data_IF_525335182409
#
_entry.id   IF_525335182409
#
_cell.length_a   1.000
_cell.length_b   1.000
_cell.length_c   1.000
_cell.angle_alpha   90.00
_cell.angle_beta   90.00
_cell.angle_gamma   90.00
#
_symmetry.space_group_name_H-M   'P 1'
#
loop_
_entity.id
_entity.type
_entity.pdbx_description
1 polymer ?
#
# COMPACT_ATOMS: atom_id res chain seq x y z
N UNK A 1 -16.23 -12.54 -9.11
CA UNK A 1 -16.21 -11.64 -8.35
C UNK A 1 -15.54 -12.94 -7.26
N UNK A 2 -14.55 -11.96 -6.71
CA UNK A 2 -14.28 -12.53 -5.23
C UNK A 2 -14.64 -11.61 -4.31
N UNK A 3 -15.59 -12.08 -3.18
CA UNK A 3 -15.88 -11.69 -2.01
C UNK A 3 -14.37 -10.65 -1.56
N UNK A 4 -14.82 -9.28 -1.16
CA UNK A 4 -14.16 -8.31 -0.37
C UNK A 4 -13.47 -9.54 1.09
N UNK A 5 -12.47 -9.56 1.15
CA UNK A 5 -12.31 -10.12 3.27
C UNK A 5 -12.69 -9.14 3.91
N UNK A 6 -13.33 -9.63 5.15
CA UNK A 6 -13.49 -8.67 6.08
C UNK A 6 -12.53 -8.44 6.59
N UNK A 7 -12.45 -7.19 7.96
CA UNK A 7 -11.21 -6.72 8.93
C UNK A 7 -10.44 -7.87 9.33
N UNK A 8 -11.52 -9.18 10.22
CA UNK A 8 -11.35 -10.32 10.63
C UNK A 8 -10.37 -10.69 10.05
N UNK A 9 -10.52 -11.09 8.85
CA UNK A 9 -10.10 -11.52 8.05
C UNK A 9 -8.25 -11.25 7.37
N UNK A 10 -8.37 -10.02 7.52
CA UNK A 10 -7.27 -9.50 6.85
C UNK A 10 -6.52 -9.06 8.60
N UNK A 11 -6.74 -9.17 9.27
CA UNK A 11 -6.65 -8.97 10.56
C UNK A 11 -5.27 -10.17 10.86
N UNK A 12 -6.38 -11.43 10.63
CA UNK A 12 -5.87 -12.99 11.08
C UNK A 12 -4.78 -13.38 10.00
N UNK A 13 -4.88 -12.86 9.05
CA UNK A 13 -3.61 -13.10 7.87
C UNK A 13 -2.44 -11.80 8.45
N UNK A 14 -2.47 -10.59 8.50
CA UNK A 14 -1.02 -10.28 8.93
C UNK A 14 -0.45 -10.29 10.44
N UNK A 15 -2.02 -10.28 11.23
CA UNK A 15 -1.68 -10.27 12.81
C UNK A 15 -1.37 -9.09 12.93
N UNK A 16 -1.19 -8.18 12.63
CA UNK A 16 -0.80 -6.72 12.93
C UNK A 16 -2.54 -5.96 12.51
N UNK A 17 -2.57 -4.88 12.80
CA UNK A 17 -3.89 -3.64 12.46
C UNK A 17 -3.43 -3.38 10.80
N UNK A 18 -4.52 -3.14 10.30
CA UNK A 18 -4.43 -2.41 8.94
C UNK A 18 -5.25 -1.75 8.91
N UNK A 19 -4.66 -0.38 7.44
CA UNK A 19 -4.80 0.42 7.55
C UNK A 19 -6.17 0.17 6.33
N UNK A 20 -7.13 1.19 5.68
CA UNK A 20 -8.80 1.36 5.07
C UNK A 20 -8.65 2.89 5.08
N UNK A 21 -9.14 3.02 3.67
CA UNK A 21 -9.04 4.03 3.10
C UNK A 21 -10.62 4.85 4.07
N UNK A 22 -10.63 5.82 4.63
CA UNK A 22 -11.63 6.49 4.76
C UNK A 22 -12.10 7.65 3.86
N UNK A 23 -13.34 7.98 3.38
CA UNK A 23 -14.09 8.35 2.62
C UNK A 23 -14.79 9.24 2.90
N UNK A 24 -14.84 10.26 3.92
CA UNK A 24 -16.10 10.65 4.92
C UNK A 24 -16.84 11.64 3.39
N UNK A 25 -16.28 12.48 3.07
CA UNK A 25 -16.99 13.24 2.10
C UNK A 25 -16.78 13.26 0.41
N UNK A 26 -16.34 11.34 0.15
CA UNK A 26 -16.55 11.32 -1.54
C UNK A 26 -17.02 9.39 -1.09
N UNK A 27 -17.41 9.28 -1.99
CA UNK A 27 -17.78 7.68 -1.85
C UNK A 27 -16.91 7.12 -2.97
N UNK A 28 -16.21 6.36 -1.97
CA UNK A 28 -14.67 5.28 -2.06
C UNK A 28 -15.48 4.19 -2.13
N UNK A 29 -15.31 3.27 -3.51
CA UNK A 29 -15.38 1.95 -2.98
C UNK A 29 -14.43 0.68 -3.92
N UNK A 30 -14.45 -0.14 -2.66
CA UNK A 30 -13.54 -0.94 -3.27
C UNK A 30 -13.52 -2.12 -4.44
N UNK A 31 -12.32 -1.89 -5.34
CA UNK A 31 -12.06 -2.17 -6.92
C UNK A 31 -11.66 -3.84 -6.37
N UNK A 32 -10.60 -3.79 -5.33
CA UNK A 32 -9.71 -4.93 -5.29
C UNK A 32 -9.10 -5.20 -4.52
N UNK A 33 -8.47 -6.34 -4.25
CA UNK A 33 -7.51 -6.54 -3.09
C UNK A 33 -6.41 -7.69 -3.38
N UNK A 34 -4.91 -7.24 -3.62
CA UNK A 34 -3.83 -8.30 -3.42
C UNK A 34 -3.25 -8.54 -2.15
N UNK A 35 -2.50 -9.85 -1.52
CA UNK A 35 -1.78 -10.23 -1.02
C UNK A 35 -0.63 -10.92 -1.34
N UNK A 36 0.64 -10.00 -0.70
CA UNK A 36 1.66 -10.74 -0.89
C UNK A 36 1.90 -11.77 0.60
N UNK A 37 2.30 -13.12 -0.20
CA UNK A 37 2.68 -14.24 0.65
C UNK A 37 4.19 -14.53 0.40
N UNK A 38 4.66 -14.40 1.13
CA UNK A 38 6.63 -14.41 1.66
C UNK A 38 6.57 -15.89 3.01
N UNK A 39 7.46 -16.89 1.80
CA UNK A 39 7.86 -18.58 2.50
C UNK A 39 9.19 -18.17 3.07
N UNK A 40 9.70 -17.07 3.20
CA UNK A 40 11.33 -16.63 3.30
C UNK A 40 11.25 -15.64 5.14
N UNK A 41 11.71 -16.12 5.98
CA UNK A 41 12.09 -15.29 7.19
C UNK A 41 12.60 -13.94 6.81
N UNK A 42 12.84 -13.07 8.29
CA UNK A 42 13.66 -11.92 8.10
C UNK A 42 15.04 -11.90 7.58
N UNK A 43 15.50 -12.71 6.85
CA UNK A 43 16.86 -12.81 6.48
C UNK A 43 16.75 -13.41 4.96
N UNK A 44 15.68 -13.51 4.16
CA UNK A 44 15.38 -14.41 3.04
C UNK A 44 15.97 -15.71 2.72
N UNK A 45 15.69 -16.34 3.94
CA UNK A 45 15.80 -17.84 3.59
C UNK A 45 14.30 -18.21 4.02
N UNK A 46 14.33 -18.72 3.19
CA UNK A 46 12.68 -20.16 2.58
C UNK A 46 12.75 -21.25 3.87
N UNK A 47 13.34 -20.98 5.11
CA UNK A 47 13.19 -22.40 6.06
C UNK A 47 11.39 -22.46 5.99
N UNK A 48 10.94 -23.82 6.07
CA UNK A 48 10.29 -24.62 6.06
C UNK A 48 8.83 -23.93 7.14
N UNK A 49 8.58 -22.89 6.82
CA UNK A 49 7.57 -22.14 8.03
C UNK A 49 6.58 -22.52 7.92
N UNK A 50 5.78 -23.74 8.10
CA UNK A 50 4.67 -24.45 8.04
C UNK A 50 3.63 -23.91 6.65
N UNK A 51 2.70 -23.24 7.30
CA UNK A 51 1.52 -23.01 6.06
C UNK A 51 2.36 -21.06 5.77
N UNK A 52 1.82 -20.85 4.45
CA UNK A 52 2.47 -19.19 3.93
C UNK A 52 1.64 -17.98 4.65
N UNK A 53 2.12 -17.18 5.19
CA UNK A 53 1.54 -16.25 5.81
C UNK A 53 1.56 -15.13 5.40
N UNK A 54 0.15 -14.21 4.74
CA UNK A 54 0.49 -12.88 4.16
C UNK A 54 1.35 -11.89 4.80
N UNK A 55 2.36 -11.04 4.09
CA UNK A 55 3.04 -10.05 4.64
C UNK A 55 2.25 -8.80 4.36
N UNK A 56 1.72 -8.87 3.29
CA UNK A 56 1.34 -7.52 2.77
C UNK A 56 -0.06 -7.70 2.26
N UNK A 57 -0.86 -6.52 2.64
CA UNK A 57 -2.12 -6.89 1.89
C UNK A 57 -2.38 -5.45 1.13
N UNK A 58 -2.54 -5.44 0.07
CA UNK A 58 -3.10 -3.62 -0.72
C UNK A 58 -4.51 -4.06 -1.21
N UNK A 59 -5.08 -3.03 -0.80
CA UNK A 59 -6.51 -2.94 -1.15
C UNK A 59 -6.80 -1.94 -1.88
N UNK A 60 -7.45 -1.75 -3.52
CA UNK A 60 -7.61 -0.94 -4.27
C UNK A 60 -9.13 -0.25 -3.81
N UNK A 61 -8.99 0.99 -3.92
CA UNK A 61 -10.32 2.09 -3.70
C UNK A 61 -10.25 2.95 -5.13
N UNK A 62 -11.72 3.05 -5.71
CA UNK A 62 -12.05 4.02 -6.75
C UNK A 62 -13.02 5.05 -5.74
N UNK A 63 -12.52 6.46 -6.21
CA UNK A 63 -13.45 7.49 -5.99
C UNK A 63 -14.21 8.16 -6.93
N UNK A 64 -15.23 8.56 -6.40
CA UNK A 64 -16.11 9.49 -7.61
C UNK A 64 -15.84 9.93 -8.56
N UNK A 65 -14.49 10.87 -8.28
CA UNK A 65 -14.01 11.21 -9.49
C UNK A 65 -13.30 10.27 -10.47
N UNK A 66 -13.21 9.16 -10.21
CA UNK A 66 -13.13 8.43 -11.20
C UNK A 66 -11.00 7.89 -10.66
N UNK A 67 -10.67 8.52 -9.78
CA UNK A 67 -9.07 8.58 -9.32
C UNK A 67 -9.36 6.96 -8.54
N UNK A 68 -8.03 6.67 -8.59
CA UNK A 68 -7.78 5.26 -7.87
C UNK A 68 -6.68 5.51 -7.02
N UNK A 69 -7.10 4.64 -5.92
CA UNK A 69 -5.61 4.95 -4.74
C UNK A 69 -5.82 3.34 -4.24
N UNK A 70 -4.20 3.09 -3.93
CA UNK A 70 -4.07 1.87 -3.11
C UNK A 70 -3.50 1.89 -1.71
N UNK A 71 -4.33 1.34 -0.72
CA UNK A 71 -3.67 1.34 0.74
C UNK A 71 -3.64 0.40 1.12
N UNK A 72 -1.87 -0.14 1.41
CA UNK A 72 -1.12 -0.75 1.82
C UNK A 72 -0.81 -1.29 2.92
N UNK A 73 -0.82 -2.39 3.54
CA UNK A 73 -0.06 -2.44 5.08
C UNK A 73 0.23 -3.80 4.83
N UNK A 74 1.69 -3.69 5.69
CA UNK A 74 2.68 -4.18 5.47
C UNK A 74 2.93 -4.96 7.13
N UNK A 75 3.14 -6.17 7.17
CA UNK A 75 3.81 -6.11 8.83
C UNK A 75 5.22 -5.95 8.56
N UNK A 76 5.85 -5.42 9.18
CA UNK A 76 7.42 -4.92 9.04
C UNK A 76 8.46 -5.92 9.77
N UNK A 77 7.64 -6.89 9.30
CA UNK A 77 9.27 -8.18 9.62
C UNK A 77 10.01 -8.74 8.58
N UNK A 78 9.92 -7.92 7.68
CA UNK A 78 10.50 -8.30 6.08
C UNK A 78 12.02 -7.96 5.96
N UNK A 79 12.68 -8.04 7.22
CA UNK A 79 14.17 -7.47 7.06
C UNK A 79 14.80 -6.63 7.37
N UNK A 80 14.35 -5.52 7.84
CA UNK A 80 14.71 -3.95 7.89
C UNK A 80 14.90 -2.99 6.95
N UNK A 81 13.85 -3.27 6.04
CA UNK A 81 14.16 -2.64 4.68
C UNK A 81 13.87 -1.21 5.54
N UNK A 82 14.32 -0.03 4.58
CA UNK A 82 13.99 1.03 5.56
C UNK A 82 11.97 1.64 4.51
N UNK A 83 11.24 2.69 4.79
CA UNK A 83 9.97 3.01 4.33
C UNK A 83 10.06 3.34 3.08
N UNK A 84 11.38 4.43 2.79
CA UNK A 84 11.79 4.75 1.35
C UNK A 84 11.99 3.84 0.44
N UNK A 85 12.58 2.50 0.65
CA UNK A 85 12.68 1.27 0.14
C UNK A 85 11.02 0.94 -0.53
N UNK A 86 10.06 0.50 0.96
CA UNK A 86 9.19 -0.18 0.65
C UNK A 86 8.23 0.57 -0.16
N UNK A 87 7.93 2.40 -0.37
CA UNK A 87 7.03 2.73 -0.94
C UNK A 87 7.84 3.12 -1.64
N UNK A 88 9.26 2.96 -2.32
CA UNK A 88 9.36 3.30 -3.56
C UNK A 88 8.83 1.87 -4.86
N UNK A 89 9.19 0.29 -4.50
CA UNK A 89 8.90 -0.47 -4.27
C UNK A 89 7.32 -0.73 -4.85
N UNK A 90 6.34 -0.50 -3.67
CA UNK A 90 4.84 0.03 -3.69
C UNK A 90 4.76 1.21 -5.27
N UNK A 91 4.94 1.85 -5.37
CA UNK A 91 4.62 2.94 -6.46
C UNK A 91 5.53 2.67 -7.69
N UNK A 92 6.37 1.72 -7.29
CA UNK A 92 6.53 0.75 -9.31
C UNK A 92 5.82 0.01 -9.37
N UNK A 93 5.20 -0.97 -8.04
CA UNK A 93 4.29 -1.52 -8.75
C UNK A 93 2.72 -1.19 -9.00
N UNK A 94 2.65 -0.18 -8.68
CA UNK A 94 1.70 0.85 -8.83
C UNK A 94 1.68 1.50 -10.32
N UNK A 95 2.84 1.77 -10.47
CA UNK A 95 2.93 2.27 -12.07
C UNK A 95 2.88 1.17 -13.09
N UNK A 96 3.78 -0.17 -12.92
CA UNK A 96 3.80 -1.46 -13.63
C UNK A 96 1.71 -1.68 -13.88
N UNK A 97 1.00 -1.42 -12.92
CA UNK A 97 0.36 -2.27 -13.05
C UNK A 97 -1.13 -1.32 -13.79
N UNK A 98 -0.41 0.24 -13.52
CA UNK A 98 -1.51 1.40 -14.37
C UNK A 98 -1.01 1.15 -16.17
N UNK A 99 0.17 0.76 -16.16
CA UNK A 99 0.79 0.64 -17.43
C UNK A 99 -0.03 -0.44 -18.45
N UNK A 100 -0.01 -1.09 -17.33
CA UNK A 100 -1.09 -2.36 -17.85
C UNK A 100 -2.36 -2.86 -17.80
N UNK A 101 -3.10 -1.75 -17.06
CA UNK A 101 -4.36 -1.52 -17.33
C UNK A 101 -5.01 -2.40 -16.32
N UNK A 102 -4.87 -1.94 -14.89
CA UNK A 102 -6.31 -2.64 -13.78
C UNK A 102 -6.85 -3.58 -14.38
N UNK A 103 -6.74 -4.90 -13.93
CA UNK A 103 -7.37 -6.42 -14.50
C UNK A 103 -6.89 -7.37 -14.53
N UNK A 104 -5.77 -7.37 -14.88
CA UNK A 104 -4.84 -8.88 -14.93
C UNK A 104 -3.33 -8.26 -14.08
N UNK A 105 -2.79 -8.70 -13.81
CA UNK A 105 -1.20 -8.67 -13.19
C UNK A 105 -0.84 -8.01 -14.34
N UNK A 106 0.40 -7.50 -14.48
CA UNK A 106 0.10 -6.27 -15.81
C UNK A 106 1.14 -6.78 -16.83
N UNK A 107 1.52 -8.30 -16.77
CA UNK A 107 1.93 -9.13 -17.67
C UNK A 107 2.33 -10.58 -17.50
N UNK A 108 1.17 -11.45 -17.92
CA UNK A 108 0.92 -12.68 -17.37
C UNK A 108 2.63 -13.05 -16.90
N UNK A 109 2.60 -13.36 -15.42
CA UNK A 109 4.12 -14.03 -14.83
C UNK A 109 5.24 -13.51 -15.09
N UNK A 110 5.32 -12.46 -16.33
CA UNK A 110 6.70 -12.08 -16.69
C UNK A 110 6.96 -10.17 -16.08
N UNK A 111 8.25 -10.22 -16.13
CA UNK A 111 8.72 -9.01 -16.28
C UNK A 111 8.32 -7.89 -17.26
N UNK A 112 8.01 -6.84 -16.50
CA UNK A 112 7.76 -5.32 -17.64
C UNK A 112 8.64 -5.57 -18.77
N UNK A 113 7.79 -4.47 -19.81
CA UNK A 113 8.93 -4.66 -20.85
C UNK A 113 10.34 -3.74 -20.22
N UNK A 114 10.86 -3.60 -21.29
CA UNK A 114 12.23 -3.40 -20.98
C UNK A 114 11.88 -1.49 -21.24
N UNK A 115 11.32 -1.23 -21.82
CA UNK A 115 10.97 0.53 -22.16
C UNK A 115 10.79 1.04 -20.28
N UNK A 116 9.97 0.37 -19.61
CA UNK A 116 9.53 0.48 -18.61
C UNK A 116 10.81 0.36 -17.20
N UNK A 117 11.08 -0.46 -17.55
CA UNK A 117 12.25 -1.03 -16.41
C UNK A 117 13.50 -0.17 -16.72
N UNK A 118 13.80 0.25 -17.97
CA UNK A 118 15.31 1.55 -18.08
C UNK A 118 14.54 2.16 -17.02
N UNK A 119 13.04 3.14 -17.42
CA UNK A 119 12.05 4.35 -16.52
C UNK A 119 12.02 3.99 -14.99
N UNK A 120 12.18 2.91 -14.38
CA UNK A 120 11.71 2.52 -13.16
C UNK A 120 12.87 2.37 -12.53
N UNK A 121 14.10 2.69 -13.17
CA UNK A 121 15.93 3.02 -12.16
C UNK A 121 16.10 1.80 -10.71
N UNK A 122 15.88 0.80 -11.61
CA UNK A 122 15.58 -0.53 -10.46
C UNK A 122 17.16 -0.53 -9.28
N UNK A 123 17.81 0.22 -9.82
CA UNK A 123 19.10 -0.16 -8.49
C UNK A 123 18.61 0.63 -7.31
N UNK A 124 18.13 1.18 -6.93
CA UNK A 124 17.96 2.19 -5.73
C UNK A 124 17.02 2.94 -5.50
N UNK A 125 16.07 3.20 -4.29
CA UNK A 125 15.36 4.06 -3.81
C UNK A 125 15.58 5.33 -4.21
N UNK A 126 15.01 6.67 -5.03
CA UNK A 126 15.52 7.70 -4.72
C UNK A 126 15.50 8.52 -2.81
N UNK A 127 15.89 9.36 -2.82
CA UNK A 127 15.51 10.52 -1.51
C UNK A 127 14.49 10.42 -1.49
N UNK A 128 14.00 10.82 -0.32
CA UNK A 128 12.46 11.14 -0.32
C UNK A 128 12.13 12.70 -0.67
N UNK A 129 11.00 13.00 -1.38
CA UNK A 129 10.27 14.28 -1.92
C UNK A 129 10.07 15.10 -1.34
N UNK A 130 9.73 14.32 -0.03
CA UNK A 130 9.77 15.47 1.88
C UNK A 130 9.07 14.24 2.79
N UNK A 131 8.21 14.92 3.46
CA UNK A 131 6.82 14.18 4.90
C UNK A 131 5.95 15.04 4.53
N UNK A 132 5.22 14.17 4.95
CA UNK A 132 3.69 14.84 4.59
C UNK A 132 2.79 13.96 6.03
N UNK A 133 1.73 14.95 6.79
CA UNK A 133 0.90 14.80 7.31
C UNK A 133 -0.67 13.58 7.15
N UNK A 134 -1.27 12.60 7.39
CA UNK A 134 -2.42 12.23 6.81
C UNK A 134 -3.02 11.84 8.22
N UNK A 135 -4.22 12.40 8.04
CA UNK A 135 -5.10 12.03 8.86
C UNK A 135 -5.75 10.56 9.09
N UNK A 136 -5.36 9.72 10.90
CA UNK A 136 -5.46 8.56 10.82
C UNK A 136 -6.31 8.20 12.02
N UNK A 137 -7.42 7.42 11.88
CA UNK A 137 -8.43 7.27 12.87
C UNK A 137 -9.12 8.77 13.40
N UNK A 138 -9.40 9.83 12.43
CA UNK A 138 -9.66 11.43 12.43
C UNK A 138 -9.20 12.73 13.14
N UNK A 139 -7.77 11.34 13.69
CA UNK A 139 -6.62 12.53 14.13
C UNK A 139 -5.05 12.89 13.35
N UNK A 140 -4.86 14.34 13.01
CA UNK A 140 -3.86 14.66 12.89
C UNK A 140 -2.34 14.62 13.68
N UNK A 141 -1.92 13.21 13.67
CA UNK A 141 -0.39 13.28 14.68
C UNK A 141 0.85 13.11 13.69
N UNK A 142 0.84 11.97 12.38
CA UNK A 142 2.22 11.32 12.19
C UNK A 142 3.18 12.11 10.91
N UNK A 143 3.79 12.24 10.68
CA UNK A 143 4.39 12.63 9.95
C UNK A 143 5.35 11.29 8.97
N UNK A 144 4.84 11.43 7.95
CA UNK A 144 4.90 10.19 6.94
C UNK A 144 5.97 10.19 5.74
N UNK A 145 6.59 9.44 5.04
CA UNK A 145 7.42 9.42 4.41
C UNK A 145 6.87 9.96 2.77
N UNK A 146 7.43 10.89 2.23
CA UNK A 146 6.74 10.71 0.84
C UNK A 146 7.45 10.86 -0.48
N UNK A 147 7.10 10.44 -1.44
CA UNK A 147 7.86 10.35 -2.82
C UNK A 147 6.60 11.01 -3.88
N UNK A 148 7.56 11.38 -4.70
CA UNK A 148 6.21 11.86 -6.14
C UNK A 148 7.62 11.60 -7.29
N UNK A 149 6.51 11.35 -8.34
CA UNK A 149 7.07 10.61 -9.24
C UNK A 149 5.87 11.38 -10.66
N UNK A 150 6.48 11.53 -11.78
CA UNK A 150 5.53 11.67 -13.08
C UNK A 150 4.92 10.03 -13.68
N UNK A 151 3.56 9.79 -13.40
CA UNK A 151 3.57 8.41 -14.50
C UNK A 151 3.80 8.04 -15.68
N UNK A 152 4.32 7.17 -15.77
CA UNK A 152 4.79 6.76 -17.28
C UNK A 152 3.86 6.64 -17.95
N UNK A 153 2.96 6.89 -18.43
CA UNK A 153 2.22 6.72 -19.66
C UNK A 153 1.75 8.24 -19.87
N UNK A 154 1.53 9.04 -19.01
CA UNK A 154 0.50 10.07 -19.08
C UNK A 154 1.14 11.51 -18.72
N UNK A 155 2.41 11.14 -17.56
CA UNK A 155 2.95 12.22 -17.04
C UNK A 155 2.41 12.94 -16.02
N UNK A 156 1.36 12.68 -15.52
CA UNK A 156 0.66 13.18 -14.53
C UNK A 156 0.86 12.56 -13.25
N UNK A 157 1.28 13.69 -12.32
CA UNK A 157 1.68 13.22 -11.20
C UNK A 157 0.88 12.43 -10.36
N UNK A 158 2.44 11.32 -10.00
CA UNK A 158 1.59 10.53 -8.49
C UNK A 158 2.54 10.33 -7.13
N UNK A 159 2.33 10.06 -6.41
CA UNK A 159 2.45 10.03 -5.18
C UNK A 159 2.33 8.67 -4.72
N UNK A 160 2.98 8.40 -3.49
CA UNK A 160 3.58 7.57 -2.50
C UNK A 160 3.42 8.18 -0.80
N UNK A 161 3.24 7.80 -0.07
CA UNK A 161 3.25 8.30 1.14
C UNK A 161 2.78 6.98 2.12
N UNK A 162 4.03 6.95 3.19
CA UNK A 162 4.20 6.22 4.07
C UNK A 162 4.64 6.34 5.16
N UNK A 163 4.69 5.45 6.58
CA UNK A 163 4.97 5.31 7.56
C UNK A 163 3.92 4.54 8.41
N UNK A 164 5.03 4.35 9.66
CA UNK A 164 4.57 3.34 10.84
C UNK A 164 3.31 3.52 11.72
N UNK A 165 2.50 2.83 11.93
CA UNK A 165 1.57 3.11 13.17
C UNK A 165 1.65 1.91 13.86
N UNK A 166 2.10 1.77 15.19
CA UNK A 166 2.54 0.71 15.99
C UNK A 166 3.62 -0.38 15.41
N UNK A 167 3.14 -1.76 15.36
CA UNK A 167 3.79 -2.63 14.12
C UNK A 167 3.33 -2.72 12.73
N UNK A 168 2.60 -1.97 12.47
CA UNK A 168 1.82 -1.79 10.79
C UNK A 168 2.98 -0.77 9.83
N UNK A 169 3.46 -0.84 9.27
CA UNK A 169 3.82 -0.14 7.91
C UNK A 169 3.01 0.02 7.15
N UNK A 170 2.17 1.44 6.95
CA UNK A 170 1.10 1.80 6.07
C UNK A 170 1.81 2.99 5.38
N UNK A 171 1.06 2.00 3.89
CA UNK A 171 1.52 3.02 2.35
C UNK A 171 0.15 3.20 1.66
N UNK A 172 0.28 4.70 1.29
CA UNK A 172 -0.83 5.34 0.37
C UNK A 172 -0.40 5.69 -0.88
N UNK A 173 -1.08 5.10 -2.10
CA UNK A 173 0.03 4.91 -3.71
C UNK A 173 -1.65 5.43 -4.74
N UNK A 174 -1.07 7.00 -5.14
CA UNK A 174 -2.38 6.63 -6.31
C UNK A 174 -1.71 8.45 -6.61
N UNK A 175 -2.73 8.84 -7.70
CA UNK A 175 -2.52 9.92 -8.09
C UNK A 175 -2.54 11.00 -6.64
N UNK A 176 -1.53 12.16 -7.08
CA UNK A 176 -0.88 13.00 -6.35
C UNK A 176 -1.63 13.56 -5.27
N UNK A 177 -2.99 14.62 -5.95
CA UNK A 177 -4.07 14.86 -5.19
C UNK A 177 -4.96 14.37 -4.41
N UNK A 178 -5.33 13.04 -4.48
CA UNK A 178 -5.80 11.71 -3.84
C UNK A 178 -4.83 11.35 -3.01
N UNK A 179 -3.59 11.28 -2.88
CA UNK A 179 -3.15 10.50 -2.16
C UNK A 179 -2.80 12.15 -0.82
N UNK A 180 -3.26 13.11 -0.99
CA UNK A 180 -2.73 14.34 -0.65
C UNK A 180 -4.11 14.71 0.73
N UNK A 181 -5.14 14.07 -0.06
CA UNK A 181 -6.64 14.61 0.23
C UNK A 181 -7.08 12.60 1.10
N UNK A 182 -6.23 11.60 1.22
CA UNK A 182 -6.43 10.52 1.78
C UNK A 182 -6.60 10.52 3.37
N UNK A 183 -7.59 10.07 4.15
CA UNK A 183 -7.69 9.62 5.03
C UNK A 183 -7.86 8.43 5.73
N UNK A 184 -7.19 7.87 6.72
CA UNK A 184 -7.34 6.35 7.01
C UNK A 184 -8.09 6.30 8.37
N UNK A 185 -8.72 4.76 7.97
CA UNK A 185 -9.33 4.07 9.99
C UNK A 185 -8.61 2.75 9.89
N UNK A 186 -7.59 2.72 11.03
CA UNK A 186 -7.00 1.81 11.81
C UNK A 186 -8.04 0.25 12.00
N UNK A 187 -7.77 -1.07 11.39
CA UNK A 187 -8.60 -1.84 11.89
C UNK A 187 -8.19 -3.16 12.35
N UNK A 188 -8.32 -3.90 12.92
CA UNK A 188 -9.68 -3.64 13.81
C UNK A 188 -9.87 -2.64 14.82
N UNK A 189 -11.31 -1.89 15.01
CA UNK A 189 -10.75 -0.85 16.11
C UNK A 189 -10.24 -1.25 17.35
N UNK A 190 -9.23 -0.61 18.28
CA UNK A 190 -9.23 -1.07 19.47
C UNK A 190 -11.22 -1.40 20.34
N UNK A 191 -11.29 -2.29 21.10
CA UNK A 191 -12.06 -2.41 21.74
C UNK A 191 -12.59 -1.26 22.75
N UNK A 192 -12.82 -0.27 22.94
CA UNK A 192 -13.34 0.73 23.25
C UNK A 192 -13.96 -0.30 25.00
N UNK A 193 -13.17 -0.14 26.00
CA UNK A 193 -13.77 -0.09 27.21
C UNK A 193 -15.09 -0.21 27.59
N UNK A 194 -15.63 -1.43 27.45
CA UNK A 194 -17.08 -1.06 28.13
C UNK A 194 -17.18 -0.47 29.28
N UNK A 195 -17.54 0.87 29.51
CA UNK A 195 -17.44 1.79 30.66
C UNK A 195 -17.87 0.87 31.86
N UNK A 196 -17.48 1.35 32.66
CA UNK A 196 -16.90 1.04 34.28
C UNK A 196 -18.04 2.29 34.54
#
# INVERSE_FOLDING_TARGET
MLTPPTAEEIYGWLGVRFAMLEAPHHRAHMVGWHKETTHADAHGVARDMGRPRPVEVSIGHELDDGATIDVTTVRDDTGGASVVYHLWTSLINYQLALAGRRGTPPWGSGPPPPQYVDRLDTNNPPEPAGTRTLSVDGGDATAWVYLACPDMATGAPLAACGGHIGTSLVMVIGPQDTVLAAELRMLPQPELPVGV
#
